data_IF_487298824756
#
_entry.id   IF_487298824756
#
_cell.length_a   1.000
_cell.length_b   1.000
_cell.length_c   1.000
_cell.angle_alpha   90.00
_cell.angle_beta   90.00
_cell.angle_gamma   90.00
#
_symmetry.space_group_name_H-M   'P 1'
#
loop_
_entity.id
_entity.type
_entity.pdbx_description
1 polymer ?
#
# COMPACT_ATOMS: atom_id res chain seq x y z
N UNK A 1 18.83 -5.67 15.62
CA UNK A 1 17.37 -5.87 14.50
C UNK A 1 18.04 -6.36 13.51
N UNK A 2 17.68 -7.84 13.16
CA UNK A 2 17.80 -8.71 12.26
C UNK A 2 17.93 -8.64 10.77
N UNK A 3 19.21 -9.03 10.26
CA UNK A 3 19.35 -8.49 8.62
C UNK A 3 17.91 -9.02 7.88
N UNK A 4 17.20 -9.63 8.33
CA UNK A 4 15.69 -10.06 7.92
C UNK A 4 14.83 -8.81 7.93
N UNK A 5 14.74 -8.28 9.31
CA UNK A 5 14.07 -7.01 9.49
C UNK A 5 14.58 -5.67 8.87
N UNK A 6 15.91 -5.31 8.42
CA UNK A 6 16.50 -4.40 8.10
C UNK A 6 15.18 -4.51 6.20
N UNK A 7 15.49 -5.72 5.95
CA UNK A 7 15.13 -5.96 4.20
C UNK A 7 14.35 -5.66 4.26
N UNK A 8 13.18 -6.41 5.07
CA UNK A 8 11.80 -6.22 5.30
C UNK A 8 11.39 -4.19 5.60
N UNK A 9 12.34 -3.99 6.15
CA UNK A 9 12.17 -2.13 6.08
C UNK A 9 12.27 -1.42 4.93
N UNK A 10 13.61 -1.95 4.46
CA UNK A 10 13.47 -1.45 3.20
C UNK A 10 12.63 -1.29 2.06
N UNK A 11 12.05 -2.81 1.86
CA UNK A 11 11.26 -3.43 1.02
C UNK A 11 9.73 -2.40 1.27
N UNK A 12 9.23 -2.59 2.38
CA UNK A 12 8.24 -1.55 3.14
C UNK A 12 8.27 0.09 2.48
N UNK A 13 9.62 0.56 2.89
CA UNK A 13 9.79 2.09 2.35
C UNK A 13 9.72 1.71 0.24
N UNK A 14 10.19 1.08 -0.08
CA UNK A 14 10.18 0.45 -1.62
C UNK A 14 8.51 0.88 -1.92
N UNK A 15 7.63 0.19 -0.92
CA UNK A 15 6.59 0.09 -0.98
C UNK A 15 5.67 1.31 -1.09
N UNK A 16 6.03 2.09 -0.11
CA UNK A 16 5.05 3.14 0.05
C UNK A 16 5.31 4.12 -0.50
N UNK A 17 6.87 4.44 -1.39
CA UNK A 17 7.46 5.07 -2.25
C UNK A 17 6.53 4.93 -3.39
N UNK A 18 5.99 3.80 -4.24
CA UNK A 18 5.13 3.22 -4.81
C UNK A 18 3.95 3.67 -5.27
N UNK A 19 3.57 3.13 -3.72
CA UNK A 19 1.80 4.01 -3.34
C UNK A 19 2.05 5.46 -3.58
N UNK A 20 2.72 6.06 -3.42
CA UNK A 20 2.80 7.39 -3.33
C UNK A 20 3.09 7.84 -5.30
N UNK A 21 3.49 7.14 -5.79
CA UNK A 21 3.65 7.86 -7.06
C UNK A 21 2.61 7.14 -7.76
N UNK A 22 1.78 6.09 -7.78
CA UNK A 22 0.69 5.06 -8.21
C UNK A 22 -0.27 6.21 -8.03
N UNK A 23 -0.31 6.97 -6.86
CA UNK A 23 -1.60 7.93 -6.32
C UNK A 23 -1.30 9.14 -6.92
N UNK A 24 -0.18 9.98 -7.03
CA UNK A 24 -0.46 10.98 -7.83
C UNK A 24 -0.78 10.36 -9.54
N UNK A 25 -0.51 9.33 -9.85
CA UNK A 25 -0.94 9.11 -11.59
C UNK A 25 -2.05 9.60 -11.89
N UNK A 26 -3.51 9.38 -11.09
CA UNK A 26 -4.81 9.53 -11.86
C UNK A 26 -4.83 11.29 -12.32
N UNK A 27 -3.59 12.13 -11.40
CA UNK A 27 -3.98 13.57 -11.48
C UNK A 27 -3.25 13.77 -12.81
N UNK A 28 -2.18 12.88 -13.61
CA UNK A 28 -2.11 13.24 -14.87
C UNK A 28 -1.93 12.57 -15.75
N UNK A 29 -2.51 11.29 -15.53
CA UNK A 29 -3.44 10.25 -16.63
C UNK A 29 -4.53 9.64 -16.00
N UNK A 30 -5.68 10.55 -15.89
CA UNK A 30 -6.13 9.27 -15.32
C UNK A 30 -7.06 7.93 -15.88
N UNK A 31 -6.91 8.12 -17.05
CA UNK A 31 -7.34 6.95 -18.26
C UNK A 31 -6.39 5.93 -18.31
N UNK A 32 -5.16 5.97 -18.27
CA UNK A 32 -3.88 5.14 -18.40
C UNK A 32 -3.80 4.51 -16.69
N UNK A 33 -4.07 5.25 -15.83
CA UNK A 33 -4.25 5.01 -14.43
C UNK A 33 -5.31 3.78 -14.10
N UNK A 34 -6.74 3.96 -14.64
CA UNK A 34 -8.04 3.38 -15.19
C UNK A 34 -6.90 2.07 -15.91
N UNK A 35 -6.33 1.64 -17.01
CA UNK A 35 -6.61 0.97 -17.44
C UNK A 35 -5.46 -0.15 -16.65
N UNK A 36 -4.04 0.65 -16.22
CA UNK A 36 -3.28 -0.23 -15.17
C UNK A 36 -3.93 -1.05 -14.03
N UNK A 37 -4.87 -0.09 -13.68
CA UNK A 37 -5.22 -0.81 -12.07
C UNK A 37 -7.04 -1.74 -12.58
N UNK A 38 -7.28 -1.20 -13.53
CA UNK A 38 -8.93 -1.82 -14.22
C UNK A 38 -9.86 -0.96 -13.45
N UNK A 39 -9.63 -0.09 -12.38
CA UNK A 39 -10.83 0.57 -12.10
C UNK A 39 -11.43 2.05 -13.06
N UNK A 40 -13.17 1.10 -13.24
CA UNK A 40 -13.11 2.31 -14.09
C UNK A 40 -14.24 3.09 -13.33
N UNK A 41 -13.79 4.62 -13.19
CA UNK A 41 -14.97 5.34 -12.44
C UNK A 41 -14.49 6.86 -13.09
N UNK A 42 -15.39 8.00 -12.87
CA UNK A 42 -14.90 9.41 -12.87
C UNK A 42 -13.61 9.55 -12.56
N UNK A 43 -13.45 10.86 -13.52
CA UNK A 43 -11.86 10.75 -13.30
C UNK A 43 -11.62 11.47 -11.35
N UNK A 44 -12.95 12.19 -10.87
CA UNK A 44 -12.39 13.10 -9.94
C UNK A 44 -12.36 11.61 -8.75
N UNK A 45 -12.94 10.78 -8.95
CA UNK A 45 -13.26 9.20 -7.95
C UNK A 45 -11.79 8.58 -8.13
N UNK A 46 -11.72 8.70 -9.24
CA UNK A 46 -9.98 8.25 -9.58
C UNK A 46 -8.49 9.27 -8.81
N UNK A 47 -8.87 10.31 -8.96
CA UNK A 47 -8.03 11.47 -7.75
C UNK A 47 -8.44 11.00 -6.57
N UNK A 48 -9.69 11.42 -6.27
CA UNK A 48 -9.80 11.01 -4.85
C UNK A 48 -9.16 9.52 -4.22
N UNK A 49 -9.30 8.62 -5.03
CA UNK A 49 -8.63 7.00 -5.06
C UNK A 49 -6.82 7.17 -4.75
N UNK A 50 -6.80 8.25 -5.86
CA UNK A 50 -5.23 8.48 -5.79
C UNK A 50 -4.62 9.17 -4.41
N UNK A 51 -5.22 10.72 -3.88
CA UNK A 51 -5.27 10.94 -2.65
C UNK A 51 -5.39 9.69 -1.49
N UNK A 52 -6.23 8.84 -1.51
CA UNK A 52 -5.73 7.78 -0.18
C UNK A 52 -4.53 6.85 -0.55
N UNK A 53 -4.14 6.78 -1.62
CA UNK A 53 -3.18 5.69 -2.27
C UNK A 53 -1.78 6.36 -1.98
N UNK A 54 -1.85 7.93 -1.86
CA UNK A 54 -0.49 8.77 -1.58
C UNK A 54 -1.12 8.73 0.01
N UNK A 55 -2.07 8.87 0.48
CA UNK A 55 -1.67 9.06 1.97
C UNK A 55 -1.78 7.82 3.09
N UNK A 56 -1.88 6.46 2.20
CA UNK A 56 -1.47 5.39 2.83
C UNK A 56 0.45 5.33 2.75
N UNK A 57 0.55 5.36 1.54
CA UNK A 57 2.10 5.36 1.08
C UNK A 57 2.99 6.33 2.14
N UNK A 58 2.57 7.31 2.29
CA UNK A 58 3.35 8.58 3.12
C UNK A 58 3.37 8.24 4.38
N UNK A 59 2.03 7.48 5.28
CA UNK A 59 1.79 7.39 6.27
C UNK A 59 2.99 5.93 6.72
N UNK A 60 3.17 4.64 5.69
CA UNK A 60 3.60 4.06 5.66
C UNK A 60 5.34 4.27 6.02
N UNK A 61 5.54 5.01 4.92
CA UNK A 61 6.49 5.80 4.84
C UNK A 61 7.44 6.41 6.28
N UNK A 62 6.97 6.85 6.67
CA UNK A 62 7.06 7.46 8.36
C UNK A 62 7.27 6.81 9.12
N UNK A 63 6.12 5.85 9.49
CA UNK A 63 6.09 4.65 10.48
C UNK A 63 7.31 4.29 10.77
N UNK A 64 7.90 3.51 9.19
CA UNK A 64 9.08 2.98 8.73
C UNK A 64 9.95 3.90 8.98
N UNK A 65 10.40 4.33 8.83
CA UNK A 65 11.68 5.60 9.19
C UNK A 65 11.91 6.07 10.16
N UNK A 66 10.69 5.92 10.85
CA UNK A 66 10.82 6.45 12.35
C UNK A 66 11.19 4.93 13.03
N UNK A 67 11.30 3.79 12.90
CA UNK A 67 11.50 2.59 13.22
C UNK A 67 10.54 1.99 14.41
N UNK A 68 9.74 2.83 14.60
CA UNK A 68 8.28 2.85 16.09
C UNK A 68 7.71 1.42 15.20
N UNK A 69 7.68 0.60 16.07
CA UNK A 69 7.12 -0.65 15.70
C UNK A 69 5.56 -0.78 16.15
N UNK A 70 4.90 0.26 17.20
CA UNK A 70 4.22 -0.08 17.29
C UNK A 70 3.06 0.73 15.90
N UNK A 71 3.69 1.63 15.62
CA UNK A 71 3.09 2.41 14.16
C UNK A 71 3.16 1.31 13.52
N UNK A 72 4.13 0.98 12.69
CA UNK A 72 3.89 0.07 12.27
C UNK A 72 3.02 -1.24 12.03
N UNK A 73 2.67 -1.01 13.56
CA UNK A 73 1.87 -2.70 13.58
C UNK A 73 0.61 -1.78 13.27
N UNK A 74 0.21 -0.83 13.39
CA UNK A 74 -1.21 -0.11 13.35
C UNK A 74 -1.36 -0.38 11.63
N UNK A 75 -0.32 -0.72 10.65
CA UNK A 75 -0.27 -0.64 9.43
C UNK A 75 -1.45 -2.20 8.93
N UNK A 76 -1.30 -2.79 9.69
CA UNK A 76 -1.43 -4.22 9.38
C UNK A 76 -3.08 -4.30 9.20
N UNK A 77 -3.61 -4.07 10.63
CA UNK A 77 -5.14 -4.01 10.35
C UNK A 77 -5.80 -3.05 9.09
N UNK A 78 -5.29 -1.90 8.81
CA UNK A 78 -5.42 -1.49 7.89
C UNK A 78 -5.20 -1.85 6.21
N UNK A 79 -4.24 -3.03 5.98
CA UNK A 79 -4.06 -3.42 4.77
C UNK A 79 -4.64 -4.93 4.71
N UNK A 80 -5.05 -5.73 5.98
CA UNK A 80 -6.14 -6.77 6.17
C UNK A 80 -7.08 -6.62 5.40
N UNK A 81 -7.52 -5.18 6.05
CA UNK A 81 -9.55 -4.78 5.72
C UNK A 81 -9.18 -4.54 4.09
N UNK A 82 -8.14 -3.61 3.71
CA UNK A 82 -7.94 -3.72 1.95
C UNK A 82 -7.93 -4.66 1.60
N UNK A 83 -7.10 -5.80 1.77
CA UNK A 83 -7.51 -6.60 1.30
C UNK A 83 -8.82 -7.71 1.09
N UNK A 84 -9.44 -7.77 2.34
CA UNK A 84 -10.76 -8.02 2.46
C UNK A 84 -11.83 -7.69 1.54
N UNK A 85 -11.64 -6.53 1.41
CA UNK A 85 -12.40 -5.47 0.30
C UNK A 85 -12.40 -5.82 -1.02
N UNK A 86 -11.35 -5.94 -1.59
CA UNK A 86 -10.51 -6.47 -2.67
C UNK A 86 -10.86 -7.46 -2.41
N UNK A 87 -11.25 -8.43 -1.78
CA UNK A 87 -11.96 -9.84 -1.69
C UNK A 87 -13.19 -9.90 -2.11
N UNK A 88 -13.85 -9.50 -1.13
CA UNK A 88 -15.43 -9.43 -1.51
C UNK A 88 -16.06 -8.52 -2.41
N UNK A 89 -15.14 -7.82 -2.84
CA UNK A 89 -15.33 -6.74 -4.45
C UNK A 89 -14.51 -7.83 -5.33
N UNK A 90 -14.69 -8.92 -5.41
CA UNK A 90 -14.23 -10.24 -6.58
C UNK A 90 -12.83 -9.28 -7.59
N UNK A 91 -12.13 -8.55 -6.87
CA UNK A 91 -10.89 -7.77 -7.39
C UNK A 91 -10.16 -8.97 -7.62
N UNK A 92 -8.85 -8.65 -9.32
CA UNK A 92 -7.93 -9.95 -9.67
C UNK A 92 -7.37 -10.05 -8.42
N UNK A 93 -7.16 -11.56 -8.37
CA UNK A 93 -6.39 -12.37 -7.09
C UNK A 93 -5.02 -11.58 -7.22
N UNK A 94 -4.14 -10.82 -8.01
CA UNK A 94 -2.85 -10.74 -7.96
C UNK A 94 -2.90 -9.38 -6.36
N UNK A 95 -4.00 -8.98 -6.70
CA UNK A 95 -3.89 -7.52 -5.80
C UNK A 95 -4.14 -8.14 -4.60
N UNK A 96 -4.82 -9.27 -3.82
CA UNK A 96 -5.13 -9.99 -2.75
C UNK A 96 -4.12 -10.55 -2.11
N UNK A 97 -3.01 -11.35 -3.34
CA UNK A 97 -1.79 -11.66 -3.05
C UNK A 97 -0.90 -10.52 -2.46
N UNK A 98 -0.31 -9.53 -3.60
CA UNK A 98 0.28 -8.29 -3.34
C UNK A 98 0.37 -7.65 -1.81
N UNK A 99 -1.27 -7.20 -1.39
CA UNK A 99 -1.47 -7.14 0.28
C UNK A 99 -0.90 -8.16 1.49
N UNK A 100 -1.51 -9.33 1.01
CA UNK A 100 -1.08 -10.06 1.76
C UNK A 100 0.50 -10.40 2.17
N UNK A 101 1.68 -10.33 1.01
CA UNK A 101 2.93 -9.65 0.79
C UNK A 101 3.25 -8.67 2.22
N UNK A 102 2.64 -7.32 1.85
CA UNK A 102 2.84 -6.18 2.50
C UNK A 102 2.90 -6.38 3.96
N UNK A 103 1.48 -7.29 4.54
CA UNK A 103 1.14 -7.84 5.60
C UNK A 103 1.92 -8.55 6.00
N UNK A 104 2.94 -9.02 5.17
CA UNK A 104 3.12 -9.93 6.05
C UNK A 104 5.11 -9.59 5.96
N UNK A 105 5.17 -8.43 5.67
CA UNK A 105 6.72 -7.57 5.67
C UNK A 105 6.46 -6.90 6.26
N UNK A 106 5.01 -6.04 6.48
CA UNK A 106 5.26 -5.68 7.81
C UNK A 106 5.02 -6.08 9.40
N UNK A 107 4.92 -7.48 9.15
CA UNK A 107 5.04 -8.59 9.91
C UNK A 107 6.54 -8.73 10.82
N UNK A 108 6.92 -8.90 9.45
CA UNK A 108 8.59 -9.39 10.11
C UNK A 108 9.52 -7.85 10.56
N UNK A 109 8.87 -7.15 10.23
CA UNK A 109 9.47 -5.40 10.44
C UNK A 109 9.15 -5.26 12.11
N UNK A 110 8.46 -5.62 12.05
CA UNK A 110 7.94 -5.63 13.83
C UNK A 110 8.51 -6.60 14.76
N UNK A 111 8.28 -7.80 14.18
CA UNK A 111 8.19 -8.91 14.95
C UNK A 111 9.98 -9.47 15.43
N UNK A 112 10.22 -9.95 13.80
CA UNK A 112 11.90 -10.11 13.54
C UNK A 112 13.06 -9.65 13.79
#
# INVERSE_FOLDING_TARGET
MSPISRLARLLLILHALVNIALGIYPFFNATEYSAITGVEAPERALQDLGLGTIAIGWYQLIFTLQGNRKMMASTIPLRCVFAGLMYVLERPPPLLIYELVVVWFSGIAVFA
#
